data_IF_365116470188
#
_entry.id   IF_365116470188
#
_cell.length_a   1.000
_cell.length_b   1.000
_cell.length_c   1.000
_cell.angle_alpha   90.00
_cell.angle_beta   90.00
_cell.angle_gamma   90.00
#
_symmetry.space_group_name_H-M   'P 1'
#
loop_
_entity.id
_entity.type
_entity.pdbx_description
1 polymer ?
#
# COMPACT_ATOMS: atom_id res chain seq x y z
N UNK A 1 68.67 12.72 41.44
CA UNK A 1 68.04 12.31 39.83
C UNK A 1 66.93 11.76 39.91
N UNK A 2 65.70 12.27 39.51
CA UNK A 2 64.17 11.81 39.26
C UNK A 2 64.20 11.58 37.78
N UNK A 3 64.06 10.50 37.45
CA UNK A 3 64.22 9.76 35.62
C UNK A 3 62.48 9.56 35.57
N UNK A 4 62.02 10.63 35.41
CA UNK A 4 60.99 10.56 34.92
C UNK A 4 61.10 9.78 33.41
N UNK A 5 61.07 8.24 33.73
CA UNK A 5 60.25 7.89 31.98
C UNK A 5 59.04 8.25 31.93
N UNK A 6 59.19 8.59 30.94
CA UNK A 6 57.89 9.28 30.22
C UNK A 6 57.20 8.03 29.77
N UNK A 7 56.17 7.22 30.52
CA UNK A 7 55.76 6.00 29.37
C UNK A 7 55.55 6.30 27.85
N UNK A 8 55.24 5.40 27.28
CA UNK A 8 55.08 5.60 25.74
C UNK A 8 53.54 6.68 26.22
N UNK A 9 53.32 7.22 25.42
CA UNK A 9 52.17 7.88 25.01
C UNK A 9 51.61 6.86 24.66
N UNK A 10 50.01 6.18 25.63
CA UNK A 10 49.00 5.14 24.78
C UNK A 10 48.22 5.96 23.84
N UNK A 11 48.73 5.43 22.61
CA UNK A 11 47.87 6.12 21.34
C UNK A 11 46.74 5.42 22.14
N UNK A 12 45.82 6.06 22.48
CA UNK A 12 44.70 5.96 22.12
C UNK A 12 43.81 5.97 21.03
N UNK A 13 43.97 5.14 20.22
CA UNK A 13 42.80 4.84 19.13
C UNK A 13 41.54 4.94 19.09
N UNK A 14 41.39 5.82 18.90
CA UNK A 14 39.58 6.23 18.91
C UNK A 14 39.71 5.51 17.99
N UNK A 15 39.46 4.06 17.83
CA UNK A 15 38.42 4.02 16.72
C UNK A 15 36.89 4.26 16.68
N UNK A 16 36.66 5.19 15.95
CA UNK A 16 35.52 6.02 15.57
C UNK A 16 34.75 4.66 14.96
N UNK A 17 33.96 3.84 15.49
CA UNK A 17 32.91 3.02 15.08
C UNK A 17 32.13 4.05 14.16
N UNK A 18 32.05 3.86 13.16
CA UNK A 18 31.08 4.49 12.20
C UNK A 18 30.26 3.37 12.44
N UNK A 19 29.21 4.01 13.17
CA UNK A 19 28.08 2.48 13.12
C UNK A 19 27.25 3.71 11.42
N UNK A 20 27.12 2.97 10.62
CA UNK A 20 26.96 3.31 9.20
C UNK A 20 25.41 3.00 9.35
N UNK A 21 24.42 3.60 9.65
CA UNK A 21 23.04 3.89 9.83
C UNK A 21 22.85 3.04 8.44
N UNK A 22 22.71 1.82 7.99
CA UNK A 22 22.02 1.27 7.26
C UNK A 22 20.56 1.58 7.18
N UNK A 23 20.37 2.85 6.70
CA UNK A 23 18.63 2.95 6.11
C UNK A 23 18.18 1.60 5.29
N UNK A 24 18.17 0.80 6.03
CA UNK A 24 16.85 -0.11 5.21
C UNK A 24 15.83 0.19 4.45
N UNK A 25 16.10 1.02 3.39
CA UNK A 25 14.51 1.43 2.65
C UNK A 25 13.71 0.24 2.72
N UNK A 26 13.24 -0.52 3.19
CA UNK A 26 12.03 -0.86 2.95
C UNK A 26 11.25 -1.23 1.68
N UNK A 27 11.64 -2.18 1.13
CA UNK A 27 10.99 -2.37 -0.39
C UNK A 27 9.46 -2.42 -0.41
N UNK A 28 8.86 -1.58 -1.06
CA UNK A 28 7.18 -2.04 -0.74
C UNK A 28 6.67 -3.63 -1.59
N UNK A 29 6.29 -4.04 -0.94
CA UNK A 29 5.56 -5.38 -0.98
C UNK A 29 4.85 -5.14 -2.48
N UNK A 30 4.94 -6.67 -3.27
CA UNK A 30 4.14 -6.62 -4.50
C UNK A 30 2.49 -6.22 -4.15
N UNK A 31 2.21 -7.05 -2.82
CA UNK A 31 0.59 -6.38 -2.17
C UNK A 31 0.56 -4.94 -2.41
N UNK A 32 1.41 -4.58 -1.95
CA UNK A 32 1.17 -2.59 -1.03
C UNK A 32 1.49 -2.25 -2.66
N UNK A 33 2.35 -2.34 -3.72
CA UNK A 33 2.76 -1.81 -4.88
C UNK A 33 1.12 -2.45 -6.12
N UNK A 34 0.50 -3.26 -6.06
CA UNK A 34 -0.82 -3.77 -6.71
C UNK A 34 -2.14 -2.81 -6.16
N UNK A 35 -1.91 -2.83 -4.75
CA UNK A 35 -2.97 -1.99 -4.17
C UNK A 35 -2.88 -0.46 -4.45
N UNK A 36 -1.89 0.16 -4.24
CA UNK A 36 -1.67 1.37 -4.42
C UNK A 36 -2.00 1.67 -6.21
N UNK A 37 -1.66 0.91 -7.36
CA UNK A 37 -2.32 0.84 -8.25
C UNK A 37 -3.76 0.92 -8.56
N UNK A 38 -4.61 -0.05 -7.97
CA UNK A 38 -5.73 -0.18 -8.01
C UNK A 38 -6.44 1.30 -7.52
N UNK A 39 -5.94 1.21 -6.71
CA UNK A 39 -6.51 2.93 -5.68
C UNK A 39 -5.81 4.02 -6.71
N UNK A 40 -4.80 3.99 -7.40
CA UNK A 40 -4.66 5.33 -8.46
C UNK A 40 -5.55 4.87 -9.75
N UNK A 41 -6.05 3.90 -10.21
CA UNK A 41 -6.71 3.66 -11.26
C UNK A 41 -7.82 3.67 -10.77
N UNK A 42 -8.68 3.61 -9.62
CA UNK A 42 -10.01 4.34 -8.94
C UNK A 42 -10.25 5.95 -9.38
N UNK A 43 -8.85 6.58 -8.62
CA UNK A 43 -8.94 7.85 -8.60
C UNK A 43 -9.07 8.61 -10.01
N UNK A 44 -8.06 7.91 -10.80
CA UNK A 44 -8.23 8.51 -12.02
C UNK A 44 -9.28 7.73 -12.79
N UNK A 45 -9.74 6.88 -12.84
CA UNK A 45 -11.24 6.93 -13.14
C UNK A 45 -12.20 7.57 -13.51
N UNK A 46 -12.52 8.65 -12.48
CA UNK A 46 -13.54 9.49 -11.95
C UNK A 46 -14.74 9.05 -11.98
N UNK A 47 -14.98 7.73 -11.98
CA UNK A 47 -16.35 7.15 -11.91
C UNK A 47 -16.64 7.33 -10.68
N UNK A 48 -18.09 7.41 -10.44
CA UNK A 48 -19.27 7.40 -9.15
C UNK A 48 -18.41 6.24 -8.32
N UNK A 49 -18.86 6.07 -7.03
CA UNK A 49 -18.73 5.11 -5.69
C UNK A 49 -19.73 4.87 -5.45
N UNK A 50 -20.91 3.69 -5.48
CA UNK A 50 -22.08 3.44 -4.57
C UNK A 50 -21.05 2.94 -2.86
N UNK A 51 -21.87 3.85 -2.11
CA UNK A 51 -21.02 3.11 -0.73
C UNK A 51 -22.82 3.65 -0.04
N UNK A 52 -23.04 2.43 0.83
CA UNK A 52 -23.43 2.85 1.94
C UNK A 52 -25.07 3.79 1.59
N UNK A 53 -25.57 3.22 0.95
CA UNK A 53 -26.78 4.26 0.47
C UNK A 53 -27.25 5.58 -0.25
N UNK A 54 -25.38 6.07 -0.71
CA UNK A 54 -24.78 7.17 -1.26
C UNK A 54 -23.60 7.20 -2.62
N UNK A 55 -23.91 8.03 -3.76
CA UNK A 55 -22.76 7.91 -4.22
C UNK A 55 -21.38 9.34 -3.63
N UNK A 56 -20.50 8.55 -3.96
CA UNK A 56 -19.22 9.42 -3.67
C UNK A 56 -18.13 9.60 -5.29
N UNK A 57 -17.41 10.33 -4.94
CA UNK A 57 -16.76 10.68 -5.95
C UNK A 57 -15.37 9.84 -6.09
N UNK A 58 -14.94 9.33 -7.13
CA UNK A 58 -13.34 8.33 -7.03
C UNK A 58 -12.23 9.05 -5.93
N UNK A 59 -12.12 10.00 -5.95
CA UNK A 59 -11.12 10.95 -4.51
C UNK A 59 -11.95 10.51 -3.38
N UNK A 60 -12.79 10.93 -3.22
CA UNK A 60 -13.55 10.65 -1.71
C UNK A 60 -13.72 8.75 -1.66
N UNK A 61 -13.98 8.47 -2.76
CA UNK A 61 -13.74 6.67 -2.51
C UNK A 61 -12.66 6.25 -2.28
N UNK A 62 -11.32 6.36 -2.69
CA UNK A 62 -10.13 5.94 -2.95
C UNK A 62 -9.75 6.47 -1.19
N UNK A 63 -9.95 7.38 -0.78
CA UNK A 63 -9.49 7.94 0.60
C UNK A 63 -10.29 7.16 1.76
N UNK A 64 -11.41 6.57 1.38
CA UNK A 64 -12.12 5.63 2.44
C UNK A 64 -11.75 4.12 2.15
N UNK A 65 -11.04 3.55 1.25
CA UNK A 65 -10.51 2.71 0.50
C UNK A 65 -9.06 2.57 1.71
N UNK A 66 -8.48 3.09 1.31
CA UNK A 66 -6.79 3.61 1.65
C UNK A 66 -7.29 3.97 3.47
N UNK A 67 -8.61 4.04 3.88
CA UNK A 67 -8.29 4.42 5.27
C UNK A 67 -8.59 3.06 5.92
N UNK A 68 -9.75 1.99 5.24
CA UNK A 68 -9.75 0.52 5.48
C UNK A 68 -8.57 0.18 5.27
N UNK A 69 -7.64 0.07 4.38
CA UNK A 69 -6.34 -0.87 3.84
C UNK A 69 -5.55 -0.77 5.23
N UNK A 70 -5.32 0.43 5.71
CA UNK A 70 -4.90 0.35 6.75
C UNK A 70 -5.26 -0.07 8.24
N UNK A 71 -6.06 0.11 8.10
CA UNK A 71 -6.79 -0.67 9.39
C UNK A 71 -6.58 -2.61 9.10
N UNK A 72 -6.58 -2.69 8.01
CA UNK A 72 -7.05 -3.91 7.50
C UNK A 72 -5.10 -4.38 7.78
N UNK A 73 -4.24 -3.64 7.72
CA UNK A 73 -2.77 -3.79 7.90
C UNK A 73 -2.87 -4.09 9.42
N UNK A 74 -3.39 -2.99 9.99
CA UNK A 74 -2.84 -3.02 11.72
C UNK A 74 -3.40 -4.58 12.78
N UNK A 75 -4.43 -4.86 11.54
CA UNK A 75 -5.16 -5.63 12.52
C UNK A 75 -4.56 -7.17 11.78
N UNK A 76 -3.57 -7.03 11.07
CA UNK A 76 -3.02 -8.62 10.46
C UNK A 76 -3.85 -9.36 9.31
N UNK A 77 -4.80 -8.30 9.24
CA UNK A 77 -5.80 -9.19 7.92
C UNK A 77 -5.22 -9.04 6.42
N UNK A 78 -4.16 -8.41 6.45
CA UNK A 78 -3.54 -8.66 4.87
C UNK A 78 -2.79 -9.55 4.68
N UNK A 79 -3.36 -10.39 3.70
CA UNK A 79 -2.23 -11.10 2.85
C UNK A 79 -1.76 -10.89 1.75
N UNK A 80 -2.85 -10.99 0.82
CA UNK A 80 -2.82 -10.55 -0.99
C UNK A 80 -3.59 -9.61 -1.01
N UNK A 81 -3.08 -9.13 -2.28
CA UNK A 81 -4.15 -7.94 -3.08
C UNK A 81 -5.60 -8.38 -3.16
N UNK A 82 -5.95 -10.03 -3.33
CA UNK A 82 -7.37 -10.37 -3.03
C UNK A 82 -8.10 -9.91 -1.67
N UNK A 83 -7.16 -10.18 -0.54
CA UNK A 83 -7.85 -9.72 0.44
C UNK A 83 -8.35 -8.22 0.75
N UNK A 84 -7.67 -7.36 -0.15
CA UNK A 84 -8.05 -6.17 0.21
C UNK A 84 -9.12 -5.87 -0.72
N UNK A 85 -9.46 -6.89 -1.85
CA UNK A 85 -10.69 -6.14 -2.66
C UNK A 85 -11.36 -6.90 -2.02
N UNK A 86 -11.59 -7.78 -1.14
CA UNK A 86 -12.66 -8.87 -0.47
C UNK A 86 -13.04 -8.11 0.58
N UNK A 87 -12.18 -7.40 1.57
CA UNK A 87 -12.35 -7.04 2.93
C UNK A 87 -12.48 -5.57 2.93
N UNK A 88 -12.12 -4.95 2.05
CA UNK A 88 -11.96 -3.33 1.90
C UNK A 88 -13.13 -2.98 1.16
N UNK A 89 -12.83 -3.55 -0.60
CA UNK A 89 -13.36 -2.90 -1.37
C UNK A 89 -14.78 -3.38 -2.30
N UNK A 90 -15.57 -4.85 -1.48
CA UNK A 90 -16.62 -5.47 -1.84
C UNK A 90 -17.88 -4.65 -1.34
N UNK A 91 -17.77 -4.14 -0.04
CA UNK A 91 -18.93 -3.85 0.59
C UNK A 91 -18.92 -3.61 1.94
N UNK A 92 -19.54 -2.67 2.54
CA UNK A 92 -19.69 -1.93 3.49
C UNK A 92 -19.60 -2.50 4.89
N UNK A 93 -18.50 -2.21 5.84
CA UNK A 93 -18.47 -3.12 7.33
C UNK A 93 -19.27 -3.00 8.08
N UNK A 94 -20.65 -1.83 8.21
CA UNK A 94 -21.44 -1.50 8.81
C UNK A 94 -23.17 -1.76 7.99
N UNK A 95 -23.38 -2.16 7.30
CA UNK A 95 -24.53 -2.56 6.42
C UNK A 95 -24.42 -3.83 5.66
N UNK A 96 -22.66 -4.07 5.27
CA UNK A 96 -23.07 -5.13 4.55
C UNK A 96 -23.43 -5.36 2.85
N UNK A 97 -23.46 -4.04 2.63
CA UNK A 97 -24.06 -3.59 1.47
C UNK A 97 -23.31 -3.64 0.61
N UNK A 98 -23.30 -4.11 -0.84
CA UNK A 98 -22.35 -4.26 -1.77
C UNK A 98 -22.22 -3.06 -2.50
N UNK A 99 -20.72 -2.54 -2.51
CA UNK A 99 -20.02 -1.23 -3.15
C UNK A 99 -19.95 -1.21 -4.91
N UNK A 100 -20.78 -0.59 -5.66
CA UNK A 100 -20.89 -0.56 -7.07
C UNK A 100 -19.84 0.63 -7.86
N UNK A 101 -19.57 0.58 -8.97
CA UNK A 101 -19.05 1.56 -9.36
C UNK A 101 -19.25 1.71 -11.04
N UNK A 102 -19.99 3.46 -10.70
CA UNK A 102 -20.51 3.64 -12.18
C UNK A 102 -19.36 4.66 -12.75
N UNK A 103 -19.56 4.18 -14.10
CA UNK A 103 -18.58 5.14 -15.15
C UNK A 103 -19.61 5.70 -16.39
N UNK A 104 -19.08 6.72 -16.81
CA UNK A 104 -19.74 7.56 -18.24
C UNK A 104 -20.75 7.27 -18.53
N UNK A 105 -21.95 7.20 -17.42
CA UNK A 105 -23.10 6.49 -17.93
C UNK A 105 -23.53 4.97 -17.87
N UNK A 106 -22.43 4.26 -17.68
CA UNK A 106 -22.72 3.06 -17.86
C UNK A 106 -23.50 2.54 -16.49
N UNK A 107 -23.78 1.04 -16.86
CA UNK A 107 -24.81 0.72 -15.79
C UNK A 107 -23.31 0.23 -14.81
N UNK A 108 -24.38 0.64 -13.52
CA UNK A 108 -23.19 -0.01 -12.33
C UNK A 108 -22.79 -1.50 -12.02
N UNK A 109 -21.59 -1.52 -12.02
CA UNK A 109 -21.24 -2.91 -11.88
C UNK A 109 -20.32 -2.92 -10.34
N UNK A 110 -20.68 -4.38 -9.90
CA UNK A 110 -19.78 -4.51 -8.07
C UNK A 110 -18.38 -3.63 -8.48
N UNK A 111 -17.74 -3.54 -7.29
CA UNK A 111 -16.56 -2.68 -7.37
C UNK A 111 -15.68 -3.86 -6.57
N UNK A 112 -15.98 -4.90 -6.39
CA UNK A 112 -15.30 -6.58 -6.15
C UNK A 112 -14.65 -6.15 -7.93
N UNK A 113 -15.64 -6.86 -9.00
CA UNK A 113 -15.60 -7.25 -10.10
C UNK A 113 -14.73 -6.18 -10.75
N UNK A 114 -15.12 -5.24 -10.98
CA UNK A 114 -14.19 -3.74 -11.57
C UNK A 114 -12.88 -4.17 -10.46
N UNK A 115 -12.25 -3.92 -9.56
CA UNK A 115 -11.36 -4.33 -9.04
C UNK A 115 -10.24 -5.32 -9.56
N UNK A 116 -11.23 -6.33 -9.68
CA UNK A 116 -10.65 -7.56 -9.62
C UNK A 116 -10.04 -8.07 -11.61
N UNK A 117 -11.26 -7.06 -12.60
CA UNK A 117 -10.07 -6.56 -13.57
C UNK A 117 -9.15 -6.56 -13.76
N UNK A 118 -9.20 -5.28 -13.29
CA UNK A 118 -8.05 -4.38 -13.05
C UNK A 118 -6.77 -4.95 -12.56
N UNK A 119 -6.69 -5.49 -12.05
CA UNK A 119 -6.13 -6.32 -10.62
C UNK A 119 -5.31 -7.71 -11.70
N UNK A 120 -6.21 -8.43 -12.94
CA UNK A 120 -5.44 -9.07 -14.09
C UNK A 120 -5.13 -8.46 -14.67
N UNK A 121 -5.76 -7.21 -15.17
CA UNK A 121 -4.93 -6.62 -16.51
C UNK A 121 -3.90 -6.18 -15.92
N UNK A 122 -3.18 -5.48 -14.85
CA UNK A 122 -1.90 -5.28 -14.39
C UNK A 122 -0.66 -6.63 -13.89
N UNK A 123 -1.66 -7.56 -14.01
CA UNK A 123 -0.46 -8.99 -13.87
C UNK A 123 -0.32 -9.17 -15.33
N UNK A 124 -1.37 -9.45 -15.79
CA UNK A 124 -0.89 -9.40 -17.35
C UNK A 124 0.02 -8.57 -18.20
N UNK A 125 -0.32 -7.55 -17.96
CA UNK A 125 0.95 -6.81 -18.31
C UNK A 125 2.08 -6.67 -17.92
N UNK A 126 2.57 -7.06 -16.54
CA UNK A 126 3.76 -7.57 -15.85
C UNK A 126 4.17 -8.66 -16.62
N UNK A 127 4.30 -9.49 -16.80
CA UNK A 127 3.96 -10.59 -17.55
C UNK A 127 4.68 -10.61 -18.86
N UNK A 128 4.20 -9.48 -19.81
CA UNK A 128 4.43 -9.13 -21.15
C UNK A 128 5.90 -8.56 -21.11
N UNK A 129 6.15 -8.16 -20.17
CA UNK A 129 7.28 -7.35 -19.91
C UNK A 129 8.65 -7.25 -19.53
N UNK A 130 8.71 -8.98 -19.45
CA UNK A 130 9.63 -9.85 -18.57
C UNK A 130 10.69 -10.04 -20.13
N UNK A 131 11.61 -9.87 -20.18
CA UNK A 131 12.47 -10.27 -21.80
C UNK A 131 13.14 -11.77 -21.59
#
# INVERSE_FOLDING_TARGET
>A
MIDKKIGPLATVLIAVLFFGILSQATAASVVDVEIGQLLGYLERSGCAVYRNGSWYSASDARAHLERKYRYLLEKGLMGTTEDFIERAATASSMSEKPYQVQCDGREPVSSAEWLTTELQRLRGASTATKP
#
